data_IF_620266363115
#
_entry.id   IF_620266363115
#
_cell.length_a   1.000
_cell.length_b   1.000
_cell.length_c   1.000
_cell.angle_alpha   90.00
_cell.angle_beta   90.00
_cell.angle_gamma   90.00
#
_symmetry.space_group_name_H-M   'P 1'
#
loop_
_entity.id
_entity.type
_entity.pdbx_description
1 polymer ?
#
# COMPACT_ATOMS: atom_id res chain seq x y z
N UNK A 1 0.40 13.00 -4.08
CA UNK A 1 0.86 13.00 -5.43
C UNK A 1 -0.27 12.58 -5.94
N UNK A 2 -0.70 12.84 -7.34
CA UNK A 2 -1.94 12.16 -8.28
C UNK A 2 -1.30 11.24 -8.93
N UNK A 3 -2.43 10.14 -8.28
CA UNK A 3 -2.48 8.88 -9.24
C UNK A 3 -1.64 9.10 -10.45
N UNK A 4 -0.97 7.79 -11.07
CA UNK A 4 -0.49 7.45 -12.45
C UNK A 4 -1.95 7.36 -13.01
N UNK A 5 -1.66 7.66 -14.52
CA UNK A 5 -2.50 7.39 -15.25
C UNK A 5 -2.84 5.85 -15.49
N UNK A 6 -2.07 4.94 -15.75
CA UNK A 6 -2.23 3.28 -15.16
C UNK A 6 -2.69 2.85 -14.04
N UNK A 7 -2.97 3.76 -12.85
CA UNK A 7 -3.11 3.16 -11.60
C UNK A 7 -4.20 4.30 -11.13
N UNK A 8 -5.08 4.32 -12.05
CA UNK A 8 -6.20 5.21 -11.86
C UNK A 8 -7.58 4.56 -11.75
N UNK A 9 -8.48 4.74 -10.20
CA UNK A 9 -9.45 3.43 -9.88
C UNK A 9 -10.77 3.98 -10.07
N UNK A 10 -10.74 5.05 -11.60
CA UNK A 10 -12.25 5.63 -11.91
C UNK A 10 -12.63 4.48 -12.45
N UNK A 11 -13.97 3.97 -12.51
CA UNK A 11 -14.58 2.97 -13.02
C UNK A 11 -14.15 1.58 -13.26
N UNK A 12 -13.45 1.20 -12.10
CA UNK A 12 -13.12 -0.41 -11.42
C UNK A 12 -14.12 -0.81 -11.23
N UNK A 13 -14.39 -1.96 -11.16
CA UNK A 13 -15.37 -2.70 -10.13
C UNK A 13 -14.84 -3.10 -8.83
N UNK A 14 -15.71 -2.78 -8.16
CA UNK A 14 -15.48 -2.56 -6.94
C UNK A 14 -16.55 -4.03 -6.29
N UNK A 15 -16.39 -4.64 -5.59
CA UNK A 15 -16.76 -6.11 -5.29
C UNK A 15 -16.49 -6.41 -3.57
N UNK A 16 -17.04 -7.34 -2.66
CA UNK A 16 -16.25 -7.81 -1.42
C UNK A 16 -15.28 -8.77 -2.00
N UNK A 17 -14.43 -8.89 -3.01
CA UNK A 17 -13.42 -10.07 -3.72
C UNK A 17 -12.31 -8.52 -3.62
N UNK A 18 -12.77 -7.24 -3.12
CA UNK A 18 -11.55 -6.29 -3.44
C UNK A 18 -11.33 -6.23 -2.00
N UNK A 19 -11.76 -6.24 -1.15
CA UNK A 19 -11.84 -6.19 0.91
C UNK A 19 -11.14 -7.54 0.95
N UNK A 20 -11.71 -8.92 0.35
CA UNK A 20 -10.75 -9.82 0.74
C UNK A 20 -9.09 -10.27 0.64
N UNK A 21 -8.87 -9.61 -1.11
CA UNK A 21 -7.73 -9.03 -1.53
C UNK A 21 -6.76 -7.87 -0.83
N UNK A 22 -7.22 -7.17 -0.25
CA UNK A 22 -6.73 -6.29 0.97
C UNK A 22 -6.28 -6.45 2.09
N UNK A 23 -7.24 -7.39 2.43
CA UNK A 23 -6.90 -8.22 4.05
C UNK A 23 -5.58 -9.17 3.74
N UNK A 24 -5.68 -9.98 2.41
CA UNK A 24 -4.74 -10.93 1.70
C UNK A 24 -3.29 -10.71 2.28
N UNK A 25 -3.40 -9.54 1.50
CA UNK A 25 -2.37 -8.06 1.54
C UNK A 25 -1.62 -7.72 2.65
N UNK A 26 -2.60 -7.27 3.89
CA UNK A 26 -2.30 -6.72 4.78
C UNK A 26 -1.45 -8.10 5.70
N UNK A 27 -1.81 -9.56 5.83
CA UNK A 27 -1.17 -10.87 6.17
C UNK A 27 -0.37 -11.09 5.04
N UNK A 28 -0.39 -10.68 4.02
CA UNK A 28 1.10 -11.15 3.39
C UNK A 28 2.26 -9.41 3.90
N UNK A 29 1.77 -8.59 4.33
CA UNK A 29 2.82 -7.39 4.93
C UNK A 29 3.34 -7.77 6.28
N UNK A 30 2.48 -8.03 7.06
CA UNK A 30 2.69 -8.55 8.07
C UNK A 30 4.05 -9.72 8.28
N UNK A 31 3.67 -10.94 7.26
CA UNK A 31 4.51 -11.53 7.26
C UNK A 31 6.08 -11.42 7.17
N UNK A 32 5.77 -10.54 6.03
CA UNK A 32 7.14 -9.43 5.41
C UNK A 32 8.10 -8.79 6.40
N UNK A 33 7.03 -8.33 7.47
CA UNK A 33 7.50 -7.83 8.03
C UNK A 33 8.63 -8.24 9.26
N UNK A 34 7.53 -9.07 9.71
CA UNK A 34 8.77 -10.40 10.20
C UNK A 34 9.92 -10.90 9.93
N UNK A 35 9.78 -11.22 8.72
CA UNK A 35 11.07 -11.89 8.19
C UNK A 35 11.89 -10.65 7.94
N UNK A 36 11.67 -9.59 8.10
CA UNK A 36 12.70 -8.38 7.32
C UNK A 36 13.19 -7.98 8.72
N UNK A 37 12.98 -8.25 10.31
CA UNK A 37 13.89 -8.28 11.57
C UNK A 37 14.82 -9.00 11.55
N UNK A 38 14.58 -10.13 10.90
CA UNK A 38 16.41 -10.64 10.75
C UNK A 38 16.96 -10.47 9.92
N UNK A 39 16.86 -9.19 9.36
CA UNK A 39 18.28 -8.74 7.84
C UNK A 39 18.10 -7.60 8.06
N UNK A 40 18.98 -6.73 7.57
CA UNK A 40 19.80 -5.84 7.42
C UNK A 40 18.64 -5.03 6.55
N UNK A 41 17.51 -3.87 6.87
CA UNK A 41 16.83 -3.08 6.10
C UNK A 41 17.27 -2.29 4.58
N UNK A 42 18.81 -2.09 5.09
CA UNK A 42 19.98 -1.51 4.03
C UNK A 42 19.98 -2.33 3.25
N UNK A 43 20.61 -3.52 3.21
CA UNK A 43 21.60 -4.45 2.09
C UNK A 43 20.64 -4.82 0.90
N UNK A 44 19.56 -5.14 1.18
CA UNK A 44 18.43 -5.49 -0.47
C UNK A 44 17.73 -4.58 -0.99
N UNK A 45 17.96 -4.32 -2.24
CA UNK A 45 17.21 -3.19 -3.12
C UNK A 45 16.18 -3.60 -3.96
N UNK A 46 15.34 -3.37 -3.77
CA UNK A 46 13.97 -3.29 -4.45
C UNK A 46 13.26 -2.85 -5.88
N UNK A 47 13.14 -3.24 -6.43
CA UNK A 47 12.28 -2.52 -8.06
C UNK A 47 10.91 -1.99 -7.72
N UNK A 48 11.38 -1.01 -7.92
CA UNK A 48 9.20 -0.49 -7.65
C UNK A 48 8.41 -0.94 -9.06
N UNK A 49 7.37 -0.83 -9.13
CA UNK A 49 6.41 -0.79 -10.42
C UNK A 49 5.84 0.48 -10.67
N UNK A 50 7.11 2.18 -9.94
CA UNK A 50 7.00 3.22 -9.98
C UNK A 50 7.94 3.50 -10.90
N UNK A 51 8.94 3.12 -10.64
CA UNK A 51 10.35 3.18 -12.28
C UNK A 51 10.94 1.99 -11.73
N UNK A 52 11.31 1.93 -12.98
CA UNK A 52 13.18 0.82 -13.52
C UNK A 52 13.96 1.08 -13.02
N UNK A 53 14.20 2.16 -13.43
CA UNK A 53 15.42 3.05 -12.71
C UNK A 53 15.40 3.56 -11.50
N UNK A 54 14.66 3.38 -10.93
CA UNK A 54 14.86 3.64 -9.33
C UNK A 54 14.59 2.90 -8.57
N UNK A 55 15.81 1.79 -7.85
CA UNK A 55 15.74 0.90 -6.87
C UNK A 55 15.63 1.25 -5.34
N UNK A 56 14.98 1.08 -4.33
CA UNK A 56 14.64 1.46 -3.40
C UNK A 56 15.44 0.36 -1.96
N UNK A 57 15.77 0.69 -1.34
CA UNK A 57 16.45 0.01 0.07
C UNK A 57 14.91 -0.44 0.19
N UNK A 58 15.26 -1.83 0.68
CA UNK A 58 14.06 -2.76 1.67
C UNK A 58 13.72 -2.09 2.61
N UNK A 59 13.97 -1.25 3.95
CA UNK A 59 13.03 -0.27 4.91
C UNK A 59 12.56 0.86 4.49
N UNK A 60 13.02 1.29 2.92
CA UNK A 60 12.36 2.38 2.79
C UNK A 60 11.01 2.03 1.82
N UNK A 61 11.38 0.96 0.93
CA UNK A 61 10.10 0.48 0.43
C UNK A 61 9.14 -0.14 1.22
N UNK A 62 9.41 -0.53 2.46
CA UNK A 62 8.54 -0.86 3.51
C UNK A 62 7.69 0.36 4.19
N UNK A 63 8.27 1.06 4.67
CA UNK A 63 7.97 2.73 4.94
C UNK A 63 6.88 3.19 3.85
N UNK A 64 6.90 3.15 2.34
CA UNK A 64 6.27 3.41 1.49
C UNK A 64 4.94 2.70 1.38
N UNK A 65 4.66 1.29 1.64
CA UNK A 65 3.46 0.73 1.70
C UNK A 65 2.86 0.85 2.92
N UNK A 66 3.37 1.05 4.00
CA UNK A 66 3.12 1.40 5.25
C UNK A 66 2.01 2.50 5.56
N UNK A 67 2.89 3.55 5.01
CA UNK A 67 2.23 4.57 4.61
C UNK A 67 1.25 5.08 3.71
N UNK A 68 1.12 4.75 2.42
CA UNK A 68 0.67 4.21 1.59
C UNK A 68 -1.08 3.64 2.25
N UNK A 69 -0.82 2.27 2.80
CA UNK A 69 -2.12 1.67 2.88
C UNK A 69 -2.51 2.49 4.38
N UNK A 70 -1.65 3.23 5.45
CA UNK A 70 -2.50 3.96 6.29
C UNK A 70 -2.86 5.08 5.96
N UNK A 71 -2.22 6.12 4.52
CA UNK A 71 -3.45 6.78 4.03
C UNK A 71 -4.65 6.48 3.49
N UNK A 72 -5.00 5.62 2.88
CA UNK A 72 -6.13 4.58 2.39
C UNK A 72 -7.30 4.53 3.41
N UNK A 73 -6.76 3.96 4.66
CA UNK A 73 -7.55 3.99 5.93
C UNK A 73 -8.47 5.08 6.11
N UNK A 74 -7.44 6.09 6.38
CA UNK A 74 -7.82 7.73 6.62
C UNK A 74 -8.75 8.21 5.87
N UNK A 75 -8.41 8.07 4.15
CA UNK A 75 -9.49 8.27 2.94
C UNK A 75 -10.49 7.71 3.56
N UNK A 76 -10.54 6.38 3.24
CA UNK A 76 -11.96 5.44 3.95
C UNK A 76 -12.80 5.84 5.13
N UNK A 77 -12.09 6.11 6.21
CA UNK A 77 -12.57 6.85 7.76
C UNK A 77 -13.44 8.70 7.18
N UNK A 78 -12.38 9.36 6.66
CA UNK A 78 -13.07 10.68 6.34
C UNK A 78 -14.52 10.46 5.35
N UNK A 79 -14.41 9.43 4.60
CA UNK A 79 -15.74 9.08 3.76
C UNK A 79 -16.61 8.59 4.76
N UNK A 80 -16.48 7.84 5.44
CA UNK A 80 -17.58 7.85 6.40
C UNK A 80 -18.36 8.73 7.00
N UNK A 81 -17.07 9.45 7.57
CA UNK A 81 -17.81 10.49 8.76
C UNK A 81 -18.13 11.97 7.67
N UNK A 82 -17.75 12.13 6.34
CA UNK A 82 -18.48 13.10 5.58
C UNK A 82 -19.88 12.72 4.91
N UNK A 83 -20.17 11.02 5.11
CA UNK A 83 -21.77 11.00 5.04
C UNK A 83 -22.38 11.07 6.57
N UNK A 84 -21.87 11.05 7.21
CA UNK A 84 -22.69 10.86 8.66
C UNK A 84 -23.10 12.21 8.61
N UNK A 85 -22.48 13.49 8.45
CA UNK A 85 -22.77 14.83 8.58
C UNK A 85 -23.65 15.31 7.33
N UNK A 86 -24.10 14.27 6.44
CA UNK A 86 -25.42 14.72 5.33
C UNK A 86 -26.57 14.18 5.49
#
# INVERSE_FOLDING_TARGET
MKTFKSMNPINSVLDQETIAAFLTQQNQLLNILTNAEKINLNSLRITTSISSIIKLKLGDTLRVIIYHNKRHIVQAQKVIEGIADS
#
